data_IF_627505478492
#
_entry.id   IF_627505478492
#
_cell.length_a   1.000
_cell.length_b   1.000
_cell.length_c   1.000
_cell.angle_alpha   90.00
_cell.angle_beta   90.00
_cell.angle_gamma   90.00
#
_symmetry.space_group_name_H-M   'P 1'
#
loop_
_entity.id
_entity.type
_entity.pdbx_description
1 polymer ?
#
# COMPACT_ATOMS: atom_id res chain seq x y z
N UNK A 1 -2.09 -27.34 17.89
CA UNK A 1 -2.30 -26.33 17.20
C UNK A 1 -1.16 -24.89 17.84
N UNK A 2 -1.11 -24.13 16.42
CA UNK A 2 -0.19 -23.18 17.23
C UNK A 2 -0.20 -22.00 18.51
N UNK A 3 0.44 -21.87 19.16
CA UNK A 3 0.56 -20.80 20.07
C UNK A 3 -0.21 -19.55 19.65
N UNK A 4 -1.05 -19.60 19.88
CA UNK A 4 -1.99 -17.66 19.31
C UNK A 4 -1.00 -16.94 20.14
N UNK A 5 -0.69 -16.43 18.79
CA UNK A 5 0.39 -15.06 18.98
C UNK A 5 -0.52 -14.19 20.04
N UNK A 6 -0.11 -13.78 20.93
CA UNK A 6 -1.01 -12.47 21.93
C UNK A 6 -1.03 -11.11 21.13
N UNK A 7 -0.26 -10.74 20.51
CA UNK A 7 -0.62 -9.79 19.41
C UNK A 7 -1.69 -9.88 18.19
N UNK A 8 -2.32 -10.54 17.65
CA UNK A 8 -3.66 -11.04 17.23
C UNK A 8 -4.74 -11.48 17.54
N UNK A 9 -5.73 -10.72 17.35
CA UNK A 9 -6.90 -10.98 17.47
C UNK A 9 -8.03 -11.21 16.07
N UNK A 10 -8.05 -12.92 16.77
CA UNK A 10 -9.49 -13.73 16.01
C UNK A 10 -10.49 -13.16 15.55
N UNK A 11 -10.71 -12.95 14.25
CA UNK A 11 -12.04 -12.39 14.18
C UNK A 11 -12.85 -13.86 12.91
N UNK A 12 -13.53 -14.53 13.27
CA UNK A 12 -14.14 -15.56 12.48
C UNK A 12 -14.57 -15.24 11.60
N UNK A 13 -14.85 -15.78 9.66
CA UNK A 13 -15.24 -15.05 8.64
C UNK A 13 -16.99 -14.85 9.20
N UNK A 14 -17.40 -15.44 9.63
CA UNK A 14 -18.58 -15.06 10.30
C UNK A 14 -19.25 -14.00 10.75
N UNK A 15 -17.98 -12.80 11.15
CA UNK A 15 -17.84 -11.83 11.90
C UNK A 15 -18.02 -10.60 10.61
N UNK A 16 -17.62 -11.35 9.45
CA UNK A 16 -17.65 -10.53 8.19
C UNK A 16 -18.90 -10.89 7.41
N UNK A 17 -19.94 -11.28 8.03
CA UNK A 17 -21.56 -12.07 7.31
C UNK A 17 -22.34 -10.46 7.80
N UNK A 18 -23.18 -10.55 7.21
CA UNK A 18 -24.67 -9.98 7.13
C UNK A 18 -24.68 -9.61 8.67
N UNK A 19 -24.63 -8.33 9.25
CA UNK A 19 -25.09 -7.68 10.13
C UNK A 19 -26.59 -7.82 10.50
N UNK A 20 -27.13 -8.40 11.52
CA UNK A 20 -28.57 -8.54 11.93
C UNK A 20 -28.92 -6.87 12.27
N UNK A 21 -30.52 -6.56 11.93
CA UNK A 21 -30.56 -5.20 12.39
C UNK A 21 -30.09 -4.10 11.67
N UNK A 22 -30.88 -3.05 12.10
CA UNK A 22 -29.93 -1.45 12.27
C UNK A 22 -28.79 -1.53 12.75
N UNK A 23 -27.89 -0.85 11.99
CA UNK A 23 -26.60 -0.14 12.84
C UNK A 23 -26.02 0.90 12.00
N UNK A 24 -25.33 1.58 12.83
CA UNK A 24 -24.88 2.67 12.48
C UNK A 24 -23.15 3.07 12.44
N UNK A 25 -22.42 3.47 11.39
CA UNK A 25 -20.90 3.47 11.39
C UNK A 25 -20.77 4.26 11.53
N UNK A 26 -20.03 5.52 11.69
CA UNK A 26 -19.37 6.95 11.32
C UNK A 26 -18.09 7.02 10.38
N UNK A 27 -17.87 6.72 9.13
CA UNK A 27 -16.49 6.70 8.35
C UNK A 27 -15.43 7.63 8.78
N UNK A 28 -15.17 8.28 9.48
CA UNK A 28 -14.21 9.09 10.07
C UNK A 28 -13.86 8.43 11.70
N UNK A 29 -14.19 7.42 12.13
CA UNK A 29 -13.75 6.22 12.98
C UNK A 29 -13.80 4.86 12.74
N UNK A 30 -13.00 4.03 12.97
CA UNK A 30 -12.58 2.67 13.09
C UNK A 30 -13.61 2.01 12.46
N UNK A 31 -14.00 1.23 12.01
CA UNK A 31 -14.65 0.09 11.27
C UNK A 31 -15.26 -0.77 13.15
N UNK A 32 -14.38 -0.94 13.93
CA UNK A 32 -14.63 -1.52 15.25
C UNK A 32 -15.71 -0.57 15.79
N UNK A 33 -15.91 0.61 15.75
CA UNK A 33 -16.70 1.50 16.33
C UNK A 33 -18.57 1.67 15.79
N UNK A 34 -18.50 0.34 14.76
CA UNK A 34 -20.16 0.03 14.37
C UNK A 34 -20.61 0.12 15.58
N UNK A 35 -21.65 0.53 15.96
CA UNK A 35 -23.06 -0.14 16.96
C UNK A 35 -24.28 -0.19 15.97
N UNK A 36 -25.49 -0.79 17.09
CA UNK A 36 -26.42 -1.06 16.76
C UNK A 36 -27.42 0.32 16.72
N UNK A 37 -28.16 0.19 16.09
CA UNK A 37 -29.26 1.20 16.15
C UNK A 37 -31.12 0.61 16.37
N UNK A 38 -31.67 0.77 17.71
CA UNK A 38 -32.97 0.82 18.30
C UNK A 38 -34.10 0.90 17.07
N UNK A 39 -35.40 0.36 17.52
CA UNK A 39 -36.29 0.35 16.46
C UNK A 39 -37.04 1.68 16.13
N UNK A 40 -36.29 2.84 17.38
CA UNK A 40 -36.51 3.74 17.54
C UNK A 40 -35.57 5.17 16.62
N UNK A 41 -34.85 4.54 16.07
CA UNK A 41 -33.95 4.65 15.38
C UNK A 41 -32.31 5.41 16.49
N UNK A 42 -32.44 5.28 17.45
CA UNK A 42 -31.30 5.81 18.56
C UNK A 42 -30.27 4.64 18.58
N UNK A 43 -29.10 5.37 18.45
CA UNK A 43 -27.65 4.51 18.74
C UNK A 43 -27.82 4.26 20.05
N UNK A 44 -26.84 2.20 20.16
CA UNK A 44 -27.27 1.80 21.20
C UNK A 44 -25.22 2.27 22.16
N UNK A 45 -24.99 1.22 22.88
CA UNK A 45 -23.77 1.18 23.68
C UNK A 45 -23.05 -0.35 22.77
N UNK A 46 -23.66 -1.06 22.33
CA UNK A 46 -23.05 -1.93 21.86
C UNK A 46 -23.26 -2.48 19.93
N UNK A 47 -22.27 -2.94 19.70
CA UNK A 47 -22.15 -3.41 18.46
C UNK A 47 -21.80 -4.68 17.94
N UNK A 48 -21.99 -5.24 17.04
CA UNK A 48 -21.68 -6.59 16.46
C UNK A 48 -19.69 -7.21 16.48
N UNK A 49 -19.04 -6.27 16.98
CA UNK A 49 -17.86 -6.23 17.33
C UNK A 49 -17.08 -5.88 17.86
N UNK A 50 -15.87 -6.75 18.41
CA UNK A 50 -15.68 -6.18 20.22
C UNK A 50 -14.19 -5.58 19.31
N UNK A 51 -14.17 -3.98 20.00
CA UNK A 51 -13.21 -3.42 20.28
C UNK A 51 -11.29 -3.82 19.82
N UNK A 52 -10.61 -3.83 19.32
CA UNK A 52 -9.55 -4.40 19.17
C UNK A 52 -8.54 -3.49 20.08
N UNK A 53 -7.95 -4.04 21.04
CA UNK A 53 -6.32 -3.24 22.09
C UNK A 53 -5.29 -2.96 21.11
N UNK A 54 -4.67 -1.71 21.44
CA UNK A 54 -3.56 -1.44 20.94
C UNK A 54 -2.41 -2.82 21.24
N UNK A 55 -2.77 -3.20 22.28
CA UNK A 55 -1.62 -4.40 22.14
C UNK A 55 -1.47 -5.66 21.90
N UNK A 56 -2.83 -5.93 21.10
CA UNK A 56 -3.32 -6.70 20.21
C UNK A 56 -3.58 -6.08 18.83
N UNK A 57 -2.36 -5.45 17.90
CA UNK A 57 -2.88 -4.39 16.71
C UNK A 57 -3.10 -5.34 15.62
N UNK A 58 -3.04 -6.68 15.79
CA UNK A 58 -3.64 -7.18 14.53
C UNK A 58 -4.37 -8.05 14.16
N UNK A 59 -5.42 -8.08 13.43
CA UNK A 59 -6.62 -8.84 13.01
C UNK A 59 -6.49 -10.02 12.16
N UNK A 60 -6.53 -11.08 12.34
CA UNK A 60 -7.05 -12.12 11.55
C UNK A 60 -8.38 -12.95 11.33
N UNK A 61 -8.74 -12.57 10.28
CA UNK A 61 -9.92 -13.28 9.40
C UNK A 61 -9.85 -14.69 9.11
N UNK A 62 -8.35 -14.92 8.90
CA UNK A 62 -8.25 -16.67 8.54
C UNK A 62 -7.20 -16.73 9.50
N UNK A 63 -7.12 -18.49 9.07
CA UNK A 63 -5.64 -18.94 9.77
C UNK A 63 -4.29 -18.64 8.92
N UNK A 64 -4.69 -18.36 7.75
CA UNK A 64 -3.54 -18.54 7.18
C UNK A 64 -2.86 -16.93 7.34
N UNK A 65 -3.39 -15.83 7.80
CA UNK A 65 -2.10 -14.83 8.42
C UNK A 65 -1.55 -14.92 9.36
N UNK A 66 -2.13 -15.92 10.10
CA UNK A 66 -1.24 -16.11 11.71
C UNK A 66 0.76 -16.82 10.81
N UNK A 67 0.40 -17.16 9.64
CA UNK A 67 1.77 -17.64 8.67
C UNK A 67 2.76 -16.08 8.11
N UNK A 68 1.73 -15.23 8.22
CA UNK A 68 1.92 -14.26 7.41
C UNK A 68 2.38 -13.20 8.50
N UNK A 69 2.00 -13.06 9.80
CA UNK A 69 3.07 -12.17 10.66
C UNK A 69 3.81 -13.07 11.49
N UNK A 70 3.89 -14.44 11.59
CA UNK A 70 4.62 -15.00 12.59
C UNK A 70 4.50 -15.07 14.02
N UNK A 71 5.38 -15.62 14.75
CA UNK A 71 5.44 -15.63 16.21
C UNK A 71 6.16 -14.34 16.84
N UNK A 72 5.26 -13.36 17.49
CA UNK A 72 6.06 -12.06 18.58
C UNK A 72 5.39 -11.26 17.44
N UNK A 73 5.13 -11.06 16.39
CA UNK A 73 4.65 -9.58 15.13
C UNK A 73 4.40 -8.84 16.45
N UNK A 74 5.13 -7.04 15.95
CA UNK A 74 4.46 -6.11 16.44
C UNK A 74 4.48 -5.04 15.76
N UNK A 75 4.01 -3.72 16.54
CA UNK A 75 3.59 -2.54 15.52
C UNK A 75 4.44 -1.66 15.95
N UNK A 76 5.13 -0.93 14.99
CA UNK A 76 5.72 0.11 15.16
C UNK A 76 5.66 1.18 13.93
N UNK A 77 5.95 2.52 14.79
CA UNK A 77 6.07 3.55 13.76
C UNK A 77 7.75 3.43 13.18
N UNK A 78 8.15 3.42 11.91
CA UNK A 78 9.74 3.16 11.75
C UNK A 78 10.00 4.91 11.19
N UNK A 79 8.96 5.49 10.62
CA UNK A 79 8.87 7.06 9.79
C UNK A 79 7.72 7.20 10.23
N UNK A 80 8.07 8.80 10.08
CA UNK A 80 6.97 9.71 10.18
C UNK A 80 7.89 11.33 9.36
N UNK A 81 6.46 11.70 8.62
CA UNK A 81 6.96 13.02 7.65
C UNK A 81 6.09 14.20 8.10
N UNK A 82 6.21 15.52 8.17
CA UNK A 82 5.19 16.66 8.50
C UNK A 82 4.38 16.93 6.94
N UNK A 83 4.72 16.48 6.19
CA UNK A 83 3.73 16.45 4.89
C UNK A 83 3.99 15.16 4.50
N UNK A 84 2.69 14.89 3.12
CA UNK A 84 2.08 13.55 2.85
C UNK A 84 2.86 12.76 2.23
N UNK A 85 3.91 12.30 2.96
CA UNK A 85 5.37 11.70 2.17
C UNK A 85 5.03 9.98 1.52
N UNK A 86 4.13 9.97 2.31
CA UNK A 86 3.22 8.27 2.63
C UNK A 86 2.42 7.97 2.22
N UNK A 87 1.53 7.40 0.69
CA UNK A 87 0.42 7.16 0.04
C UNK A 87 0.05 5.97 -0.28
N UNK A 88 1.19 5.30 -1.28
CA UNK A 88 0.63 4.35 -1.61
C UNK A 88 1.75 3.53 -2.14
N UNK A 89 1.71 2.37 -2.44
CA UNK A 89 2.50 1.13 -2.64
C UNK A 89 2.90 0.40 -1.49
N UNK A 90 4.36 0.47 -1.42
CA UNK A 90 4.76 -0.69 -0.19
C UNK A 90 5.64 -1.51 -0.76
N UNK A 91 6.17 -2.23 -1.66
CA UNK A 91 6.87 -2.77 -2.54
C UNK A 91 8.14 -3.12 -1.78
N UNK A 92 7.94 -4.45 -1.30
CA UNK A 92 9.29 -4.63 -0.47
C UNK A 92 10.10 -5.54 -1.88
N UNK A 93 11.27 -5.67 -1.58
CA UNK A 93 12.67 -5.98 -2.64
C UNK A 93 13.27 -6.72 -1.52
N UNK A 94 13.38 -8.10 -1.30
CA UNK A 94 14.21 -8.89 -0.70
C UNK A 94 15.72 -8.90 -0.78
N UNK A 95 15.97 -8.36 -1.88
CA UNK A 95 17.29 -8.53 -2.03
C UNK A 95 18.38 -7.30 -1.59
N UNK A 96 17.66 -6.58 -1.39
CA UNK A 96 18.06 -5.30 -0.88
C UNK A 96 17.58 -4.71 0.94
N UNK A 97 16.25 -5.57 1.51
CA UNK A 97 15.82 -5.21 2.31
C UNK A 97 15.05 -4.25 2.49
N UNK A 98 14.74 -3.46 1.54
CA UNK A 98 14.08 -1.81 1.08
C UNK A 98 12.60 -2.34 0.90
N UNK A 99 12.31 -1.23 1.41
CA UNK A 99 10.09 -0.95 0.83
C UNK A 99 9.99 0.03 -0.20
N UNK A 100 9.65 0.14 -1.22
CA UNK A 100 9.54 1.64 -1.94
C UNK A 100 8.06 2.15 -1.70
N UNK A 101 7.84 3.14 -1.53
CA UNK A 101 6.53 3.71 -1.65
C UNK A 101 6.67 5.61 -2.73
N UNK A 102 5.68 5.54 -2.31
CA UNK A 102 5.22 6.97 -2.68
C UNK A 102 4.49 7.81 -2.04
N UNK A 103 4.23 9.40 -2.56
CA UNK A 103 3.85 10.38 -1.84
C UNK A 103 2.64 10.43 -2.85
N UNK A 104 1.72 11.06 -1.42
CA UNK A 104 0.61 11.94 -1.96
C UNK A 104 1.11 12.90 -3.40
N UNK A 105 0.36 13.66 -4.20
CA UNK A 105 0.26 14.41 -4.97
C UNK A 105 0.80 15.53 -4.08
N UNK A 106 2.01 16.96 -4.24
CA UNK A 106 2.51 17.56 -3.56
C UNK A 106 2.43 18.58 -4.85
N UNK A 107 3.05 19.58 -4.55
CA UNK A 107 2.64 20.89 -5.56
C UNK A 107 4.35 21.35 -5.26
N UNK A 108 4.84 22.30 -6.06
CA UNK A 108 5.98 23.40 -6.09
C UNK A 108 5.64 24.33 -6.33
N UNK A 109 6.21 25.10 -6.25
CA UNK A 109 6.37 26.42 -6.22
C UNK A 109 7.60 26.80 -7.00
N UNK A 110 8.45 26.08 -7.58
CA UNK A 110 9.41 26.08 -7.79
C UNK A 110 9.92 25.37 -9.31
N UNK A 111 9.77 26.00 -10.49
CA UNK A 111 9.69 25.31 -11.81
C UNK A 111 11.70 24.94 -12.07
N UNK A 112 12.84 25.42 -11.54
CA UNK A 112 13.69 24.62 -11.93
C UNK A 112 14.01 23.25 -11.00
N UNK A 113 13.49 23.11 -9.77
CA UNK A 113 13.70 22.13 -9.11
C UNK A 113 12.79 20.89 -10.09
N UNK A 114 11.45 20.93 -10.05
CA UNK A 114 10.59 19.86 -10.99
C UNK A 114 10.25 20.82 -12.35
N UNK A 115 9.81 19.79 -12.92
CA UNK A 115 9.31 19.73 -14.44
C UNK A 115 7.87 20.53 -14.42
N UNK A 116 7.00 20.05 -13.39
CA UNK A 116 5.82 19.75 -13.57
C UNK A 116 5.23 20.92 -11.95
N UNK A 117 4.29 21.59 -11.84
CA UNK A 117 3.81 22.43 -10.79
C UNK A 117 3.04 21.21 -9.94
N UNK A 118 3.11 19.82 -10.05
CA UNK A 118 2.53 18.96 -9.29
C UNK A 118 3.43 17.85 -9.82
N UNK A 119 3.47 16.79 -8.47
CA UNK A 119 4.65 16.04 -8.72
C UNK A 119 4.47 14.87 -7.67
N UNK A 120 4.59 13.83 -7.83
CA UNK A 120 5.01 12.35 -6.50
C UNK A 120 5.84 12.02 -5.71
N UNK A 121 6.52 11.57 -5.38
CA UNK A 121 7.78 11.35 -4.73
C UNK A 121 8.03 10.13 -4.97
N UNK A 122 8.66 9.16 -5.44
CA UNK A 122 9.23 7.69 -5.39
C UNK A 122 10.39 7.76 -4.18
N UNK A 123 10.31 7.12 -3.68
CA UNK A 123 10.85 7.11 -2.20
C UNK A 123 11.22 5.52 -1.87
N UNK A 124 12.27 5.29 -0.59
CA UNK A 124 12.53 3.75 -0.29
C UNK A 124 13.05 3.96 0.85
N UNK A 125 12.67 2.90 2.11
CA UNK A 125 13.34 2.83 3.31
C UNK A 125 13.96 1.77 3.76
N UNK A 126 15.15 1.47 4.24
CA UNK A 126 15.85 0.06 4.76
C UNK A 126 15.32 -0.41 5.60
N UNK A 127 15.08 -1.76 6.00
CA UNK A 127 14.35 -2.68 6.75
C UNK A 127 15.57 -2.64 7.78
N UNK A 128 16.61 -2.69 7.45
CA UNK A 128 17.87 -2.56 8.33
C UNK A 128 18.14 -1.26 8.86
N UNK A 129 17.85 -1.17 10.33
CA UNK A 129 18.15 -0.29 11.21
C UNK A 129 19.57 0.61 10.95
N UNK A 130 19.72 2.01 11.51
CA UNK A 130 21.25 2.18 11.05
C UNK A 130 22.02 1.57 12.97
N UNK A 131 23.13 2.24 13.20
CA UNK A 131 23.74 1.68 14.09
C UNK A 131 23.22 2.06 15.81
N UNK A 132 21.92 3.28 15.60
CA UNK A 132 21.10 4.19 16.48
C UNK A 132 20.01 3.24 16.44
N UNK A 133 19.32 2.47 16.08
CA UNK A 133 18.43 1.61 15.82
C UNK A 133 17.24 2.71 15.10
N UNK A 134 17.42 3.52 14.49
CA UNK A 134 16.65 4.34 13.55
C UNK A 134 16.49 4.00 12.01
N UNK A 135 15.38 4.10 11.86
CA UNK A 135 14.94 3.85 10.03
C UNK A 135 15.60 4.94 9.63
N UNK A 136 16.45 4.76 8.06
CA UNK A 136 16.01 6.10 7.19
C UNK A 136 15.60 5.78 5.92
N UNK A 137 14.78 6.62 5.54
CA UNK A 137 13.87 6.70 4.18
C UNK A 137 14.60 8.05 3.11
N UNK A 138 14.90 7.48 1.96
CA UNK A 138 15.08 9.01 1.38
C UNK A 138 14.34 8.82 -0.29
N UNK A 139 13.94 10.13 -0.80
CA UNK A 139 13.19 10.26 -2.15
C UNK A 139 14.29 10.02 -2.84
N UNK A 140 14.01 9.38 -3.99
CA UNK A 140 14.72 9.35 -4.89
C UNK A 140 14.58 9.89 -6.53
N UNK A 141 15.67 10.42 -7.23
CA UNK A 141 15.42 10.68 -8.23
C UNK A 141 14.62 9.81 -9.44
N UNK A 142 14.01 10.55 -10.25
CA UNK A 142 12.91 9.75 -10.67
C UNK A 142 13.97 8.94 -11.94
N UNK A 143 13.54 7.90 -11.58
CA UNK A 143 14.60 6.16 -12.12
C UNK A 143 14.24 6.32 -13.69
N UNK A 144 13.02 7.33 -14.36
CA UNK A 144 12.59 7.28 -15.96
C UNK A 144 11.95 8.71 -15.97
N UNK A 145 11.72 9.44 -17.41
CA UNK A 145 11.04 10.52 -17.20
C UNK A 145 9.56 10.14 -17.38
N UNK A 146 9.07 8.73 -17.42
CA UNK A 146 7.71 8.51 -17.58
C UNK A 146 7.49 7.92 -16.28
N UNK A 147 8.50 7.74 -15.13
CA UNK A 147 7.83 7.97 -13.75
C UNK A 147 7.36 8.76 -12.97
N UNK A 148 6.25 10.05 -13.72
CA UNK A 148 5.36 10.97 -13.09
C UNK A 148 4.35 10.71 -12.03
N UNK A 149 4.13 11.06 -11.10
CA UNK A 149 3.05 11.10 -10.47
C UNK A 149 2.83 9.66 -10.23
N UNK A 150 4.28 8.35 -9.49
CA UNK A 150 3.88 7.53 -9.39
C UNK A 150 3.29 7.05 -8.23
N UNK A 151 2.32 6.51 -8.13
CA UNK A 151 0.91 5.83 -7.34
C UNK A 151 1.51 4.31 -6.76
N UNK A 152 0.25 3.52 -6.79
CA UNK A 152 0.36 2.31 -6.81
C UNK A 152 1.69 1.36 -7.44
N UNK A 153 2.46 0.11 -6.41
CA UNK A 153 3.75 -0.56 -7.06
C UNK A 153 3.19 -1.86 -6.62
N UNK A 154 3.95 -2.87 -7.59
CA UNK A 154 4.31 -4.41 -6.97
C UNK A 154 5.48 -5.06 -7.20
N UNK A 155 6.20 -6.27 -6.46
CA UNK A 155 7.17 -6.94 -6.88
C UNK A 155 7.35 -7.36 -8.71
N UNK A 156 7.67 -7.43 -9.04
CA UNK A 156 7.71 -8.21 -10.28
C UNK A 156 9.23 -8.82 -10.60
N UNK A 157 9.27 -10.00 -10.96
CA UNK A 157 10.40 -10.23 -10.78
C UNK A 157 12.18 -9.98 -10.42
N UNK A 158 11.96 -9.44 -8.88
CA UNK A 158 12.89 -8.86 -7.86
C UNK A 158 12.85 -7.79 -7.92
N UNK A 159 12.39 -7.02 -8.77
CA UNK A 159 12.49 -5.47 -9.29
C UNK A 159 11.10 -4.82 -8.71
N UNK A 160 11.08 -3.01 -9.12
CA UNK A 160 9.75 -2.36 -8.06
C UNK A 160 9.40 -2.28 -9.23
N UNK A 161 7.77 -2.62 -10.08
CA UNK A 161 6.99 -2.28 -10.78
C UNK A 161 5.91 -1.24 -10.25
N UNK A 162 6.05 -0.30 -10.87
CA UNK A 162 5.38 1.15 -10.04
C UNK A 162 4.10 1.41 -11.64
N UNK A 163 2.80 1.75 -11.22
CA UNK A 163 2.21 2.83 -11.81
C UNK A 163 2.38 3.96 -11.93
N UNK A 164 2.45 4.94 -13.04
CA UNK A 164 2.73 5.96 -12.86
C UNK A 164 1.39 6.63 -13.63
N UNK A 165 0.62 7.80 -12.74
CA UNK A 165 -0.25 8.56 -13.60
C UNK A 165 -0.18 9.33 -14.70
N UNK A 166 0.88 9.77 -15.46
CA UNK A 166 1.68 10.46 -15.95
C UNK A 166 1.15 11.86 -15.89
N UNK A 167 0.95 13.21 -17.06
CA UNK A 167 1.00 14.57 -16.42
C UNK A 167 0.46 15.09 -17.72
N UNK A 168 -0.67 15.58 -17.61
CA UNK A 168 -0.91 16.14 -18.63
C UNK A 168 -1.64 15.40 -20.13
N UNK A 169 -0.87 16.13 -21.20
CA UNK A 169 -0.96 15.51 -22.22
C UNK A 169 0.94 15.52 -22.40
N UNK A 170 1.70 15.73 -21.62
CA UNK A 170 3.02 15.33 -21.75
C UNK A 170 3.63 14.23 -21.83
N UNK A 171 3.59 13.37 -20.41
CA UNK A 171 3.45 12.49 -20.20
C UNK A 171 2.51 10.97 -20.01
N UNK A 172 2.39 10.60 -20.35
CA UNK A 172 1.16 9.22 -20.88
C UNK A 172 1.57 8.43 -19.60
N UNK A 173 0.27 8.10 -19.03
CA UNK A 173 0.23 7.38 -17.94
C UNK A 173 1.10 5.73 -18.78
N UNK A 174 1.77 4.94 -17.25
CA UNK A 174 2.62 4.07 -17.29
C UNK A 174 3.18 2.56 -16.38
N UNK A 175 3.17 1.77 -16.80
CA UNK A 175 3.86 1.13 -16.05
C UNK A 175 5.06 1.12 -15.83
N UNK A 176 6.32 1.62 -15.08
CA UNK A 176 7.28 1.84 -15.04
C UNK A 176 8.41 0.31 -14.36
N UNK A 177 9.09 -0.26 -14.55
CA UNK A 177 9.75 -1.60 -13.81
C UNK A 177 11.52 -0.62 -13.76
N UNK A 178 11.32 -0.48 -12.12
CA UNK A 178 12.51 0.35 -11.58
C UNK A 178 13.41 -1.01 -11.10
N UNK A 179 14.85 -0.90 -11.53
CA UNK A 179 16.00 -1.77 -11.00
C UNK A 179 16.60 -1.22 -9.85
N UNK A 180 16.53 -2.25 -8.88
CA UNK A 180 16.82 -1.45 -7.16
C UNK A 180 18.03 -1.50 -7.41
N UNK A 181 18.78 -2.08 -8.22
CA UNK A 181 20.68 -2.25 -8.06
C UNK A 181 21.09 -1.27 -8.83
N UNK A 182 20.40 -0.66 -10.11
CA UNK A 182 21.21 0.42 -10.86
C UNK A 182 19.91 1.68 -10.32
N UNK A 183 18.55 1.54 -9.76
CA UNK A 183 18.42 3.14 -10.05
C UNK A 183 17.47 3.29 -11.13
N UNK A 184 17.64 2.55 -12.07
CA UNK A 184 17.17 2.62 -13.66
C UNK A 184 15.41 2.35 -14.09
N UNK A 185 14.77 3.08 -14.77
CA UNK A 185 13.50 2.49 -14.96
C UNK A 185 13.37 2.74 -16.43
N UNK A 186 12.54 1.16 -16.77
CA UNK A 186 12.19 1.21 -18.07
C UNK A 186 10.78 1.02 -18.35
N UNK A 187 10.26 1.93 -18.99
CA UNK A 187 8.16 1.36 -19.44
C UNK A 187 8.07 0.34 -20.06
N UNK A 188 7.10 0.05 -19.26
CA UNK A 188 6.78 -1.61 -19.73
C UNK A 188 5.59 -1.63 -20.89
N UNK A 189 4.54 -0.83 -20.20
CA UNK A 189 3.21 -0.23 -21.68
C UNK A 189 2.81 1.18 -20.81
N UNK A 190 2.39 2.01 -21.86
CA UNK A 190 1.46 3.35 -21.63
C UNK A 190 0.59 3.61 -22.78
N UNK A 191 0.13 2.55 -23.21
CA UNK A 191 -0.64 2.83 -24.17
C UNK A 191 -1.45 1.27 -24.00
N UNK A 192 -2.71 1.53 -25.22
CA UNK A 192 -3.33 0.31 -25.30
C UNK A 192 -3.75 0.65 -27.18
N UNK A 193 -2.93 0.07 -27.95
CA UNK A 193 -3.11 0.06 -29.48
C UNK A 193 -3.48 1.58 -29.97
N UNK A 194 -2.06 2.22 -29.16
CA UNK A 194 -2.07 3.60 -29.98
C UNK A 194 -2.76 5.11 -29.03
N UNK A 195 -3.63 3.86 -28.23
CA UNK A 195 -4.25 5.03 -27.06
C UNK A 195 -4.04 5.14 -25.54
N UNK A 196 -2.84 6.03 -25.31
CA UNK A 196 -2.56 6.11 -23.84
C UNK A 196 -3.93 5.92 -23.10
N UNK A 197 -2.96 5.68 -21.97
CA UNK A 197 -3.29 5.43 -20.78
C UNK A 197 -3.59 6.82 -20.01
N UNK A 198 -4.42 6.74 -18.84
CA UNK A 198 -4.96 7.82 -18.05
C UNK A 198 -5.12 7.45 -16.72
N UNK A 199 -3.71 8.17 -16.10
CA UNK A 199 -3.93 7.44 -14.30
C UNK A 199 -4.18 6.45 -14.03
N UNK A 200 -3.25 5.56 -15.09
CA UNK A 200 -3.04 4.65 -13.88
C UNK A 200 -2.75 4.17 -12.34
N UNK A 201 -3.42 3.23 -11.55
CA UNK A 201 -3.70 3.63 -10.38
C UNK A 201 -2.48 2.21 -9.52
N UNK A 202 -3.01 1.37 -9.78
CA UNK A 202 -2.20 0.27 -8.53
C UNK A 202 -2.38 -0.83 -10.13
N UNK A 203 -1.06 -1.46 -9.73
CA UNK A 203 -0.32 -2.76 -10.43
C UNK A 203 -0.43 -4.09 -9.48
N UNK A 204 -0.66 -5.19 -10.12
CA UNK A 204 -0.53 -6.65 -9.27
C UNK A 204 -0.36 -7.51 -10.61
N UNK A 205 0.88 -8.50 -9.79
CA UNK A 205 1.46 -9.65 -10.84
C UNK A 205 0.78 -11.41 -10.15
N UNK A 206 0.55 -11.80 -10.86
CA UNK A 206 -0.22 -13.26 -10.36
C UNK A 206 0.53 -13.97 -10.77
N UNK A 207 2.00 -14.59 -10.69
CA UNK A 207 3.07 -15.40 -10.51
C UNK A 207 2.52 -16.22 -11.00
N UNK A 208 3.58 -16.95 -12.05
CA UNK A 208 2.99 -18.31 -12.99
C UNK A 208 3.21 -19.28 -11.59
N UNK A 209 2.74 -20.26 -11.32
CA UNK A 209 2.68 -21.33 -10.00
C UNK A 209 1.85 -22.71 -10.45
N UNK A 210 1.64 -23.83 -9.96
CA UNK A 210 1.02 -25.08 -9.95
C UNK A 210 -0.04 -24.42 -10.41
N UNK A 211 -1.24 -23.44 -10.50
CA UNK A 211 -2.06 -23.43 -10.81
C UNK A 211 -2.22 -22.70 -11.82
N UNK A 212 -1.45 -21.94 -12.49
CA UNK A 212 -1.33 -21.05 -13.76
C UNK A 212 0.07 -21.07 -13.93
N UNK A 213 -0.25 -21.61 -15.50
CA UNK A 213 1.32 -21.93 -16.23
C UNK A 213 2.10 -20.32 -16.41
N UNK A 214 1.15 -18.95 -16.65
CA UNK A 214 1.49 -17.92 -17.68
C UNK A 214 1.80 -16.81 -16.57
N UNK A 215 2.88 -16.17 -16.28
CA UNK A 215 2.82 -14.71 -15.62
C UNK A 215 1.61 -13.66 -16.05
N UNK A 216 1.19 -12.79 -15.31
CA UNK A 216 -0.40 -11.97 -15.62
C UNK A 216 0.46 -10.41 -14.55
N UNK A 217 -0.13 -9.42 -15.68
CA UNK A 217 0.13 -8.02 -15.25
C UNK A 217 -1.07 -7.43 -15.08
N UNK A 218 -1.91 -7.40 -13.78
CA UNK A 218 -3.43 -6.42 -13.60
C UNK A 218 -3.07 -5.29 -13.41
N UNK A 219 -3.75 -4.20 -14.19
CA UNK A 219 -3.56 -2.63 -13.41
C UNK A 219 -4.97 -2.04 -13.61
N UNK A 220 -5.13 -1.03 -12.72
CA UNK A 220 -6.41 -0.28 -12.68
C UNK A 220 -6.46 0.97 -13.31
#
# INVERSE_FOLDING_TARGET
MPNMSSSVLSFPSSSHAVINGSFYRDPSYSLWSTVYVNASGNVTTSGPFTYPNASTPFVASVSDFYDVVGDGASLEVVARAEYAAFHEAGVYISSTNEVYFTSNKLNTTNATEYRFPSYGQFSKISLTPSANGTYEWSTLLPPSDQLVMPNGGTVYNGQVLMAAQGYGLDVASSLVLVDPATGKGRTLVNNFYGRVFNSINDVAVLFANRAVDEQWVFFT
#
